data_IF_472044900565
#
_entry.id   IF_472044900565
#
_cell.length_a   1.000
_cell.length_b   1.000
_cell.length_c   1.000
_cell.angle_alpha   90.00
_cell.angle_beta   90.00
_cell.angle_gamma   90.00
#
_symmetry.space_group_name_H-M   'P 1'
#
loop_
_entity.id
_entity.type
_entity.pdbx_description
1 polymer ?
#
# COMPACT_ATOMS: atom_id res chain seq x y z
N UNK A 1 3.76 -10.72 17.61
CA UNK A 1 2.89 -9.53 17.20
C UNK A 1 2.38 -9.66 15.71
N UNK A 2 1.24 -8.97 15.32
CA UNK A 2 -0.08 -9.35 14.42
C UNK A 2 0.50 -7.86 13.70
N UNK A 3 0.45 -8.06 12.63
CA UNK A 3 0.91 -6.40 11.65
C UNK A 3 0.06 -5.94 11.13
N UNK A 4 -1.21 -6.95 10.40
CA UNK A 4 -1.97 -6.82 9.37
C UNK A 4 -3.18 -8.09 9.47
N UNK A 5 -4.06 -7.56 9.17
CA UNK A 5 -5.47 -8.46 9.27
C UNK A 5 -5.17 -9.78 8.06
N UNK A 6 -4.35 -10.08 7.15
CA UNK A 6 -4.34 -10.93 6.42
C UNK A 6 -3.49 -12.51 7.38
N UNK A 7 -2.58 -11.67 8.45
CA UNK A 7 -1.67 -12.53 9.16
C UNK A 7 -2.42 -12.84 10.21
N UNK A 8 -3.50 -12.61 10.42
CA UNK A 8 -4.30 -13.11 11.36
C UNK A 8 -5.79 -13.90 11.34
N UNK A 9 -6.27 -13.54 9.85
CA UNK A 9 -6.98 -14.84 9.21
C UNK A 9 -6.33 -15.84 8.67
N UNK A 10 -4.94 -16.10 8.17
CA UNK A 10 -3.89 -17.01 8.50
C UNK A 10 -3.77 -18.14 9.15
N UNK A 11 -3.77 -17.28 10.47
CA UNK A 11 -4.09 -18.00 11.89
C UNK A 11 -5.10 -18.32 12.03
N UNK A 12 -6.12 -18.40 12.23
CA UNK A 12 -7.22 -19.15 12.06
C UNK A 12 -7.71 -20.11 10.73
N UNK A 13 -6.64 -20.05 10.13
CA UNK A 13 -6.63 -21.49 9.35
C UNK A 13 -7.42 -21.11 8.00
N UNK A 14 -7.53 -19.83 7.51
CA UNK A 14 -8.24 -19.24 6.14
C UNK A 14 -7.38 -19.40 5.29
N UNK A 15 -7.64 -19.78 4.09
CA UNK A 15 -6.82 -19.43 2.70
C UNK A 15 -6.99 -17.34 2.55
N UNK A 16 -5.92 -17.03 1.94
CA UNK A 16 -6.21 -15.89 1.57
C UNK A 16 -5.73 -15.49 0.14
N UNK A 17 -6.09 -14.75 -0.43
CA UNK A 17 -5.92 -14.59 -2.17
C UNK A 17 -5.31 -12.91 -1.90
N UNK A 18 -4.54 -13.16 -2.66
CA UNK A 18 -3.26 -11.56 -2.99
C UNK A 18 -3.98 -11.16 -4.12
N UNK A 19 -4.06 -10.06 -4.27
CA UNK A 19 -4.18 -9.12 -5.81
C UNK A 19 -3.35 -8.66 -6.32
N UNK A 20 -3.30 -8.16 -7.07
CA UNK A 20 -2.26 -7.25 -7.75
C UNK A 20 -2.36 -5.99 -7.51
N UNK A 21 -1.16 -5.66 -6.67
CA UNK A 21 -1.32 -3.86 -6.28
C UNK A 21 -0.57 -2.97 -7.02
N UNK A 22 -0.57 -1.99 -6.87
CA UNK A 22 0.24 -1.00 -7.24
C UNK A 22 1.48 -0.60 -6.13
N UNK A 23 2.26 -0.39 -7.26
CA UNK A 23 4.13 0.21 -6.33
C UNK A 23 3.11 1.49 -5.61
N UNK A 24 2.96 2.16 -6.58
CA UNK A 24 2.61 3.73 -6.62
C UNK A 24 1.53 3.95 -5.04
N UNK A 25 1.23 2.69 -4.65
CA UNK A 25 0.33 2.90 -3.08
C UNK A 25 1.18 2.78 -2.02
N UNK A 26 2.19 3.80 -1.50
CA UNK A 26 2.91 3.56 -0.82
C UNK A 26 2.26 3.74 0.75
N UNK A 27 2.73 3.50 1.94
CA UNK A 27 2.41 3.56 3.19
C UNK A 27 3.14 4.99 3.91
N UNK A 28 2.83 6.39 4.26
CA UNK A 28 3.49 7.67 4.58
C UNK A 28 3.72 6.70 5.92
N UNK A 29 5.41 6.87 6.15
CA UNK A 29 5.53 6.11 7.66
C UNK A 29 6.64 7.08 8.15
N UNK A 30 7.62 7.97 7.34
CA UNK A 30 8.87 8.89 8.03
C UNK A 30 8.17 10.47 7.09
N UNK A 31 8.62 11.50 7.51
CA UNK A 31 8.59 12.85 6.84
C UNK A 31 9.21 12.99 5.16
N UNK A 32 10.05 12.03 5.06
CA UNK A 32 10.57 12.04 3.54
C UNK A 32 9.44 11.43 2.78
N UNK A 33 8.91 10.18 3.23
CA UNK A 33 7.79 9.74 2.21
C UNK A 33 6.98 11.23 1.74
N UNK A 34 6.81 11.96 2.42
CA UNK A 34 5.99 12.99 1.68
C UNK A 34 6.16 13.33 0.44
N UNK A 35 7.72 13.82 0.14
CA UNK A 35 8.27 14.22 -0.61
C UNK A 35 7.84 13.32 -1.91
N UNK A 36 8.00 11.52 -1.51
CA UNK A 36 7.79 10.83 -3.19
C UNK A 36 6.28 10.97 -2.97
N UNK A 37 5.48 11.12 -1.76
CA UNK A 37 3.87 10.81 -2.17
C UNK A 37 3.52 12.37 -2.92
N UNK A 38 3.79 13.51 -3.10
CA UNK A 38 3.45 14.26 -3.97
C UNK A 38 3.93 14.15 -5.06
N UNK A 39 5.02 13.99 -5.63
CA UNK A 39 5.59 13.38 -6.74
C UNK A 39 5.04 12.34 -7.33
N UNK A 40 4.43 11.18 -6.56
CA UNK A 40 3.79 10.16 -7.18
C UNK A 40 2.11 10.31 -7.43
N UNK A 41 1.95 11.50 -6.88
CA UNK A 41 -0.16 12.52 -6.82
C UNK A 41 0.06 13.37 -7.91
N UNK A 42 1.35 13.77 -8.06
CA UNK A 42 1.49 14.73 -9.77
C UNK A 42 1.23 13.78 -11.06
N UNK A 43 2.27 12.85 -10.86
CA UNK A 43 2.02 11.78 -12.02
C UNK A 43 0.78 11.12 -11.92
N UNK A 44 0.25 10.68 -11.33
CA UNK A 44 -1.23 10.31 -11.17
C UNK A 44 -2.49 11.23 -11.75
N UNK A 45 -2.26 12.80 -11.45
CA UNK A 45 -3.47 13.95 -11.76
C UNK A 45 -2.92 13.74 -13.18
N UNK A 46 -1.29 13.42 -14.03
CA UNK A 46 -0.82 13.93 -15.41
C UNK A 46 -1.52 12.64 -16.42
N UNK A 47 -1.32 11.79 -16.07
CA UNK A 47 -1.84 10.55 -16.11
C UNK A 47 -3.32 10.11 -16.94
N UNK A 48 -4.25 10.99 -15.92
CA UNK A 48 -5.74 10.87 -15.85
C UNK A 48 -6.19 12.43 -16.61
N UNK A 49 -5.31 13.20 -17.61
CA UNK A 49 -5.49 13.79 -18.33
C UNK A 49 -5.28 13.26 -20.19
#
# INVERSE_FOLDING_TARGET
TVTDECFLVEKLGSEIAAVEGSAKNIKITTLEDFILAESLLRQLEIENV
#
